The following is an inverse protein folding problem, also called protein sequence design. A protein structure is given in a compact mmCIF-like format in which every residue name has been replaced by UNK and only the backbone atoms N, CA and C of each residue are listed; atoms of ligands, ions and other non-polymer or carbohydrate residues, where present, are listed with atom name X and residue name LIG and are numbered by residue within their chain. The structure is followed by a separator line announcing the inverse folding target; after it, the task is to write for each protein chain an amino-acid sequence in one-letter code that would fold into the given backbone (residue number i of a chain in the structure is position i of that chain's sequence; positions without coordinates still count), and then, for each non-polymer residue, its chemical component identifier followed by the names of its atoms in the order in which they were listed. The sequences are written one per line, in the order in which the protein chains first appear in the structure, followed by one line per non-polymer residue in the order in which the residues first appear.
data_IF_612117484279
#
_entry.id   IF_612117484279
#
_cell.length_a   1.000
_cell.length_b   1.000
_cell.length_c   1.000
_cell.angle_alpha   90.00
_cell.angle_beta   90.00
_cell.angle_gamma   90.00
#
_symmetry.space_group_name_H-M   'P 1'
#
loop_
_entity.id
_entity.type
_entity.pdbx_description
1 polymer ?
#
# COMPACT_ATOMS: atom_id res chain seq x y z
N UNK A 1 -21.00 -13.54 -3.54
CA UNK A 1 -20.11 -13.85 -2.85
C UNK A 1 -19.86 -14.80 -2.18
N UNK A 2 -18.24 -15.22 -2.19
CA UNK A 2 -17.67 -16.77 -2.40
C UNK A 2 -16.85 -16.25 -1.10
N UNK A 3 -16.31 -17.61 -0.49
CA UNK A 3 -15.65 -17.59 0.65
C UNK A 3 -14.53 -18.73 -0.05
N UNK A 4 -13.48 -18.39 0.42
CA UNK A 4 -12.50 -20.08 -0.23
C UNK A 4 -10.86 -19.54 1.00
N UNK A 5 -9.98 -20.35 0.89
CA UNK A 5 -8.77 -20.50 1.38
C UNK A 5 -7.85 -20.13 0.45
N UNK A 6 -6.87 -19.13 0.67
CA UNK A 6 -5.52 -18.94 -0.42
C UNK A 6 -4.83 -19.36 0.43
N UNK A 7 -4.20 -20.57 -0.16
CA UNK A 7 -3.57 -21.60 -0.61
C UNK A 7 -2.00 -21.00 -1.33
N UNK A 8 -1.56 -19.65 -2.21
CA UNK A 8 -0.61 -19.50 -2.63
C UNK A 8 -0.59 -17.71 -2.90
N UNK A 9 0.64 -17.51 -3.08
CA UNK A 9 0.62 -16.24 -3.96
C UNK A 9 1.72 -16.17 -4.48
N UNK A 10 1.35 -15.57 -5.82
CA UNK A 10 2.59 -15.51 -7.10
C UNK A 10 2.60 -13.82 -6.97
N UNK A 11 3.95 -13.46 -6.73
CA UNK A 11 4.49 -11.65 -6.93
C UNK A 11 6.11 -11.82 -7.56
N UNK A 12 5.61 -10.73 -8.23
CA UNK A 12 6.89 -10.62 -9.38
C UNK A 12 8.31 -10.04 -8.05
N UNK A 13 9.48 -10.54 -8.49
CA UNK A 13 10.88 -11.01 -7.17
C UNK A 13 11.14 -9.28 -6.97
N UNK A 14 11.19 -8.71 -8.19
CA UNK A 14 11.15 -7.11 -7.84
C UNK A 14 10.62 -6.43 -7.13
N UNK A 15 9.20 -7.07 -6.53
CA UNK A 15 8.72 -5.67 -5.68
C UNK A 15 8.71 -6.57 -4.38
N UNK A 16 9.82 -7.73 -4.46
CA UNK A 16 9.80 -8.30 -2.77
C UNK A 16 11.17 -7.42 -2.01
N UNK A 17 10.97 -7.16 -0.68
CA UNK A 17 11.98 -6.75 -0.04
C UNK A 17 13.05 -7.92 0.21
N UNK A 18 13.98 -7.74 -0.27
CA UNK A 18 14.66 -9.52 -0.14
C UNK A 18 15.02 -9.58 1.82
N UNK A 19 14.98 -8.49 2.32
CA UNK A 19 15.10 -9.10 3.87
C UNK A 19 14.05 -9.37 4.66
N UNK A 20 13.51 -8.88 4.27
CA UNK A 20 11.86 -9.04 4.86
C UNK A 20 10.49 -9.94 4.14
N UNK A 21 10.67 -9.88 3.40
CA UNK A 21 9.64 -10.69 1.95
C UNK A 21 8.69 -9.71 1.80
N UNK A 22 8.76 -8.49 2.24
CA UNK A 22 7.61 -7.91 2.09
C UNK A 22 7.44 -7.39 0.92
N UNK A 23 6.04 -7.49 0.51
CA UNK A 23 5.67 -7.10 -0.91
C UNK A 23 5.57 -5.45 -1.22
N UNK A 24 6.12 -4.61 -1.72
CA UNK A 24 6.02 -3.65 -2.10
C UNK A 24 4.60 -3.16 -3.35
N UNK A 25 3.49 -3.18 -2.80
CA UNK A 25 2.42 -2.80 -3.15
C UNK A 25 2.48 -1.15 -3.70
N UNK A 26 3.35 -0.66 -3.35
CA UNK A 26 3.58 0.71 -4.08
C UNK A 26 3.93 1.02 -5.07
N UNK A 27 5.00 0.06 -5.54
CA UNK A 27 5.60 0.17 -6.85
C UNK A 27 5.19 -0.81 -7.63
N UNK A 28 4.31 -2.06 -7.71
CA UNK A 28 3.54 -2.88 -7.69
C UNK A 28 3.01 -2.14 -9.21
N UNK A 29 2.52 -0.53 -9.17
CA UNK A 29 1.76 -0.19 -10.51
C UNK A 29 0.29 -0.21 -10.26
N UNK A 30 -0.55 -0.58 -9.25
CA UNK A 30 -1.67 -1.21 -9.19
C UNK A 30 -3.00 -0.32 -9.20
N UNK A 31 -4.22 -0.68 -10.03
CA UNK A 31 -4.96 0.66 -10.42
C UNK A 31 -6.04 0.28 -9.13
N UNK A 32 -7.10 1.43 -9.34
CA UNK A 32 -7.80 1.32 -8.39
C UNK A 32 -9.37 1.48 -9.96
N UNK A 33 -10.42 1.21 -9.40
CA UNK A 33 -11.54 0.79 -10.05
C UNK A 33 -12.45 1.40 -9.13
N UNK A 34 -13.21 2.83 -10.09
CA UNK A 34 -14.25 3.48 -9.17
C UNK A 34 -14.75 4.35 -10.75
N UNK A 35 -16.39 3.53 -10.05
CA UNK A 35 -17.54 4.57 -11.49
C UNK A 35 -17.62 4.16 -12.63
N UNK A 36 -17.04 2.66 -13.29
CA UNK A 36 -17.20 2.62 -14.50
C UNK A 36 -15.38 3.01 -15.38
N UNK A 37 -14.62 3.38 -14.34
CA UNK A 37 -13.43 3.84 -15.01
C UNK A 37 -12.23 3.13 -13.76
N UNK A 38 -10.77 2.96 -14.93
CA UNK A 38 -9.82 2.69 -13.70
C UNK A 38 -8.72 3.89 -13.89
N UNK A 39 -8.40 3.91 -12.32
CA UNK A 39 -7.28 5.00 -12.10
C UNK A 39 -5.82 4.85 -11.30
N UNK A 40 -4.68 5.21 -12.03
CA UNK A 40 -3.79 5.02 -10.81
C UNK A 40 -3.84 5.46 -9.23
N UNK A 41 -2.40 4.86 -8.75
CA UNK A 41 -2.95 5.09 -7.25
C UNK A 41 -1.91 6.46 -7.13
N UNK A 42 -2.57 7.62 -6.21
CA UNK A 42 -1.56 8.52 -6.05
C UNK A 42 0.04 8.54 -5.37
N UNK A 43 0.10 9.47 -4.57
CA UNK A 43 1.30 9.32 -4.03
C UNK A 43 1.01 9.25 -2.57
N UNK A 44 1.71 8.33 -1.86
CA UNK A 44 1.65 7.92 -0.39
C UNK A 44 1.58 8.63 0.51
N UNK A 45 0.44 9.04 1.05
CA UNK A 45 0.52 9.91 2.33
C UNK A 45 0.57 10.07 3.82
N UNK A 46 0.47 8.93 4.25
CA UNK A 46 0.60 8.43 5.23
C UNK A 46 0.67 6.37 5.43
N UNK A 47 1.11 6.84 7.05
CA UNK A 47 0.71 5.30 7.15
C UNK A 47 -0.61 4.79 8.29
N UNK A 48 -1.06 3.75 8.54
CA UNK A 48 -2.04 3.39 9.10
C UNK A 48 -1.77 4.50 10.54
N UNK A 49 -3.25 4.88 10.88
CA UNK A 49 -3.31 6.01 11.98
C UNK A 49 -2.69 7.54 11.40
N UNK A 50 -2.37 8.16 10.18
CA UNK A 50 -1.73 9.29 9.76
C UNK A 50 -2.88 9.87 9.75
N UNK A 51 -4.60 9.60 9.84
CA UNK A 51 -5.57 11.09 10.05
C UNK A 51 -5.81 11.25 10.87
N UNK A 52 -5.20 11.00 12.30
CA UNK A 52 -5.39 10.98 13.69
C UNK A 52 -3.69 11.27 14.41
N UNK A 53 -2.99 11.21 13.73
CA UNK A 53 -1.34 11.12 14.43
C UNK A 53 -1.55 12.32 14.68
N UNK A 54 -1.14 12.91 16.25
CA UNK A 54 -0.72 14.56 16.35
C UNK A 54 0.35 15.08 15.92
N UNK A 55 0.18 15.93 15.64
CA UNK A 55 1.10 17.08 14.74
C UNK A 55 2.37 17.43 15.66
N UNK A 56 3.80 16.36 15.15
CA UNK A 56 4.81 17.12 15.92
C UNK A 56 4.70 18.51 16.15
N UNK A 57 5.17 18.99 17.67
CA UNK A 57 5.54 20.43 18.30
C UNK A 57 6.86 20.51 17.22
N UNK A 58 7.04 21.56 16.65
CA UNK A 58 8.23 22.01 15.99
C UNK A 58 9.23 22.13 17.45
N UNK A 59 10.66 21.41 17.89
CA UNK A 59 11.09 22.45 18.83
C UNK A 59 11.53 23.74 18.48
N UNK A 60 11.77 24.03 19.63
CA UNK A 60 12.02 25.57 18.98
C UNK A 60 13.69 25.82 19.61
N UNK A 61 14.36 26.12 18.27
CA UNK A 61 15.19 26.63 18.83
C UNK A 61 16.17 27.53 19.47
#
# INVERSE_FOLDING_TARGET
MFISEVVNVKADDQYLDPVTGRFDMQNAGLLAYSHGHYYGLGKRIGKFGWSVEKKKKKKKK
#
